data_IF_119620121229
#
_entry.id   IF_119620121229
#
_cell.length_a   1.000
_cell.length_b   1.000
_cell.length_c   1.000
_cell.angle_alpha   90.00
_cell.angle_beta   90.00
_cell.angle_gamma   90.00
#
_symmetry.space_group_name_H-M   'P 1'
#
loop_
_entity.id
_entity.type
_entity.pdbx_description
1 polymer ?
#
# COMPACT_ATOMS: atom_id res chain seq x y z
N UNK A 1 21.32 27.95 19.85
CA UNK A 1 20.41 28.97 19.37
C UNK A 1 19.51 28.52 19.93
N UNK A 2 18.76 29.37 20.49
CA UNK A 2 17.20 28.96 21.56
C UNK A 2 16.37 29.48 19.86
N UNK A 3 15.50 29.02 19.44
CA UNK A 3 14.68 29.07 18.26
C UNK A 3 13.55 29.86 19.17
N UNK A 4 13.10 31.46 18.87
CA UNK A 4 11.98 31.92 19.70
C UNK A 4 10.74 31.13 19.35
N UNK A 5 9.59 31.34 20.28
CA UNK A 5 8.35 30.67 19.97
C UNK A 5 7.78 31.91 19.59
N UNK A 6 6.51 31.81 18.82
CA UNK A 6 5.40 33.22 18.76
C UNK A 6 4.20 32.59 20.11
N UNK A 7 4.28 33.67 21.21
CA UNK A 7 3.50 33.81 22.27
C UNK A 7 2.13 34.46 22.11
N UNK A 8 1.04 34.01 22.21
CA UNK A 8 -0.31 34.74 22.41
C UNK A 8 -0.20 35.25 24.49
N UNK A 9 -0.64 36.36 24.80
CA UNK A 9 -0.69 36.82 26.67
C UNK A 9 -1.95 37.50 26.02
N UNK A 10 -3.08 36.79 27.26
CA UNK A 10 -4.37 37.61 27.11
C UNK A 10 -4.05 37.67 29.19
N UNK A 11 -4.48 39.05 29.53
CA UNK A 11 -4.51 39.69 30.37
C UNK A 11 -4.96 40.50 30.88
N UNK A 12 -5.89 40.88 31.75
CA UNK A 12 -6.52 42.85 31.55
C UNK A 12 -5.84 43.72 32.19
N UNK A 13 -4.63 43.38 32.53
CA UNK A 13 -3.43 44.26 33.46
C UNK A 13 -2.59 44.37 32.25
N UNK A 14 -2.48 45.94 32.18
CA UNK A 14 -1.80 45.94 31.01
C UNK A 14 0.13 46.04 31.23
N UNK A 15 0.15 46.42 32.70
CA UNK A 15 1.50 46.63 33.45
C UNK A 15 2.27 45.12 33.20
N UNK A 16 1.61 44.15 33.71
CA UNK A 16 1.78 42.69 33.38
C UNK A 16 2.25 42.27 31.73
N UNK A 17 1.45 42.73 31.20
CA UNK A 17 1.57 42.36 29.93
C UNK A 17 2.33 43.03 29.13
N UNK A 18 2.88 44.28 29.45
CA UNK A 18 4.25 45.14 28.76
C UNK A 18 5.36 44.38 29.61
N UNK A 19 5.65 44.14 30.32
CA UNK A 19 6.16 43.25 31.85
C UNK A 19 6.40 42.52 31.05
N UNK A 20 5.81 41.67 30.35
CA UNK A 20 6.05 39.92 30.03
C UNK A 20 6.56 40.16 28.68
N UNK A 21 5.74 40.91 28.19
CA UNK A 21 6.00 41.10 26.95
C UNK A 21 7.92 41.85 26.74
N UNK A 22 8.46 42.47 27.47
CA UNK A 22 9.69 42.90 26.88
C UNK A 22 10.79 42.05 27.54
N UNK A 23 10.07 41.02 28.19
CA UNK A 23 11.33 40.04 28.98
C UNK A 23 11.16 39.09 28.49
N UNK A 24 9.97 38.64 27.39
CA UNK A 24 10.15 37.57 26.41
C UNK A 24 10.29 38.05 24.99
N UNK A 25 10.66 38.87 24.51
CA UNK A 25 11.42 39.91 23.47
C UNK A 25 12.26 39.35 24.00
N UNK A 26 13.11 40.05 24.86
CA UNK A 26 14.63 39.63 25.12
C UNK A 26 15.13 38.32 25.25
N UNK A 27 14.00 37.28 25.31
CA UNK A 27 14.51 35.77 25.06
C UNK A 27 14.42 35.11 23.61
N UNK A 28 14.17 36.29 22.50
CA UNK A 28 13.92 36.17 21.05
C UNK A 28 12.89 35.68 20.88
N UNK A 29 11.72 35.37 21.69
CA UNK A 29 10.01 35.36 21.52
C UNK A 29 8.97 36.57 20.41
N UNK A 30 8.19 36.01 19.88
CA UNK A 30 7.44 36.78 19.55
C UNK A 30 6.44 36.95 19.78
N UNK A 31 6.07 37.86 21.25
CA UNK A 31 4.80 38.21 21.84
C UNK A 31 3.45 39.16 21.25
N UNK A 32 2.39 38.16 21.19
CA UNK A 32 1.20 39.00 21.32
C UNK A 32 0.73 39.23 21.83
N UNK A 33 0.17 40.60 22.62
CA UNK A 33 -0.66 40.48 23.78
C UNK A 33 -2.04 41.13 23.44
N UNK A 34 -3.31 40.69 24.12
CA UNK A 34 -4.49 40.99 24.34
C UNK A 34 -4.80 41.19 25.93
N UNK A 35 -5.88 42.01 25.74
CA UNK A 35 -6.57 42.65 26.87
C UNK A 35 -8.17 42.00 27.36
N UNK A 36 -8.67 42.09 25.72
CA UNK A 36 -9.86 41.39 25.89
C UNK A 36 -9.95 39.97 26.03
N UNK A 37 -10.63 39.10 26.53
CA UNK A 37 -10.79 37.57 26.13
C UNK A 37 -11.39 37.07 25.36
N UNK A 38 -12.42 38.23 24.99
CA UNK A 38 -13.44 37.48 23.53
C UNK A 38 -13.23 37.85 22.42
N UNK A 39 -11.71 38.47 22.06
CA UNK A 39 -11.06 38.47 21.01
C UNK A 39 -10.22 37.36 20.94
N UNK A 40 -9.73 35.95 21.89
CA UNK A 40 -9.01 34.97 21.98
C UNK A 40 -10.12 33.97 20.38
N UNK A 41 -11.09 33.63 19.96
CA UNK A 41 -11.67 33.35 19.30
C UNK A 41 -11.16 33.51 17.72
N UNK A 42 -11.34 34.88 17.48
CA UNK A 42 -10.59 35.94 16.24
C UNK A 42 -8.90 35.48 16.08
N UNK A 43 -8.43 35.85 17.27
CA UNK A 43 -7.04 35.16 17.22
C UNK A 43 -6.71 34.56 16.31
N UNK A 44 -7.13 33.47 17.48
CA UNK A 44 -6.63 31.83 16.73
C UNK A 44 -7.27 31.22 15.63
N UNK A 45 -8.59 32.31 14.82
CA UNK A 45 -8.71 31.58 13.17
C UNK A 45 -8.02 32.20 12.74
N UNK A 46 -6.82 33.60 12.99
CA UNK A 46 -6.22 34.23 11.83
C UNK A 46 -5.02 33.72 11.97
N UNK A 47 -4.47 33.01 13.05
CA UNK A 47 -2.83 32.83 13.65
C UNK A 47 -2.94 31.62 14.01
N UNK A 48 -1.33 31.40 14.23
CA UNK A 48 -1.40 29.81 15.14
C UNK A 48 0.00 30.26 16.19
N UNK A 49 -0.68 29.87 17.49
CA UNK A 49 0.67 30.25 18.50
C UNK A 49 1.10 28.97 19.13
N UNK A 50 2.44 29.10 19.40
CA UNK A 50 3.24 28.07 20.30
C UNK A 50 3.01 28.05 21.56
N UNK A 51 2.49 29.13 22.28
CA UNK A 51 2.11 28.53 23.80
C UNK A 51 1.48 30.31 23.83
N UNK A 52 0.27 29.96 24.24
CA UNK A 52 -1.04 31.08 25.24
C UNK A 52 -0.84 30.88 26.47
N UNK A 53 -0.12 32.47 26.81
CA UNK A 53 -0.34 32.71 28.47
C UNK A 53 -2.21 33.44 28.42
N UNK A 54 -2.46 32.64 29.66
CA UNK A 54 -4.15 32.59 29.71
C UNK A 54 -4.06 33.30 31.34
N UNK A 55 -4.63 34.61 31.77
CA UNK A 55 -5.09 35.23 32.66
C UNK A 55 -6.17 34.17 33.24
N UNK A 56 -6.25 34.06 34.64
CA UNK A 56 -7.23 32.91 35.37
C UNK A 56 -8.28 33.99 35.63
N UNK A 57 -8.47 35.47 36.63
CA UNK A 57 -9.15 36.11 36.68
C UNK A 57 -8.94 37.53 35.73
N UNK A 58 -10.29 38.22 35.21
CA UNK A 58 -10.92 39.14 34.38
C UNK A 58 -11.24 39.79 35.05
N UNK A 59 -11.99 41.17 34.77
CA UNK A 59 -12.22 42.78 35.81
C UNK A 59 -13.60 42.22 36.43
N UNK A 60 -14.38 40.72 35.56
CA UNK A 60 -15.38 40.75 36.40
C UNK A 60 -15.51 39.50 37.58
N UNK A 61 -14.49 39.10 37.89
CA UNK A 61 -14.45 37.64 38.59
C UNK A 61 -13.09 37.90 39.42
N UNK A 62 -12.87 38.39 40.52
CA UNK A 62 -11.63 38.57 40.56
C UNK A 62 -11.25 37.44 41.44
N UNK A 63 -11.76 36.61 41.94
CA UNK A 63 -11.50 35.41 42.76
C UNK A 63 -11.86 34.11 42.27
N UNK A 64 -13.14 33.96 41.38
CA UNK A 64 -13.40 32.63 40.92
C UNK A 64 -12.43 31.66 40.19
N UNK A 65 -12.11 32.02 39.06
CA UNK A 65 -10.85 31.78 37.95
C UNK A 65 -11.95 31.59 37.23
N UNK A 66 -13.20 31.90 37.10
CA UNK A 66 -14.38 30.96 35.73
C UNK A 66 -14.42 31.27 34.93
N UNK A 67 -13.90 32.42 34.80
CA UNK A 67 -13.75 33.16 33.53
C UNK A 67 -12.31 32.62 32.64
N UNK A 68 -11.49 31.91 33.11
CA UNK A 68 -10.11 31.75 32.68
C UNK A 68 -10.51 30.23 32.60
N UNK A 69 -10.82 29.33 33.32
CA UNK A 69 -12.09 28.12 32.66
C UNK A 69 -12.72 27.72 31.56
N UNK A 70 -13.79 29.03 31.56
CA UNK A 70 -14.58 29.17 30.21
C UNK A 70 -13.34 29.61 29.05
N UNK A 71 -12.86 30.35 29.02
CA UNK A 71 -11.65 30.49 27.85
C UNK A 71 -10.55 29.29 27.60
N UNK A 72 -10.40 28.96 28.70
CA UNK A 72 -9.34 27.11 28.49
C UNK A 72 -10.15 26.53 27.59
N UNK A 73 -11.51 25.98 27.95
CA UNK A 73 -12.30 25.27 27.53
C UNK A 73 -12.48 25.19 26.05
N UNK A 74 -12.58 26.89 25.70
CA UNK A 74 -13.02 27.68 24.31
C UNK A 74 -11.82 27.17 23.63
N UNK A 75 -10.42 27.56 23.86
CA UNK A 75 -9.38 27.41 23.29
C UNK A 75 -9.12 26.04 23.21
N UNK A 76 -9.11 24.88 23.98
CA UNK A 76 -9.13 23.21 23.89
C UNK A 76 -9.76 22.89 22.91
N UNK A 77 -11.25 23.12 22.53
CA UNK A 77 -11.91 22.75 21.91
C UNK A 77 -11.83 23.35 20.51
N UNK A 78 -11.73 24.23 20.84
CA UNK A 78 -11.05 24.90 19.14
C UNK A 78 -9.43 24.30 18.48
N UNK A 79 -8.53 24.09 19.79
CA UNK A 79 -6.83 23.48 18.92
C UNK A 79 -6.97 22.19 20.32
N UNK A 80 -7.37 21.54 20.10
CA UNK A 80 -6.88 20.01 20.92
C UNK A 80 -5.53 20.30 21.25
N UNK A 81 -4.84 20.03 20.92
CA UNK A 81 -3.14 20.00 20.93
C UNK A 81 -2.25 21.86 21.13
N UNK A 82 -3.43 22.93 21.52
CA UNK A 82 -3.04 23.83 22.12
C UNK A 82 -2.38 24.01 23.42
N UNK A 83 -0.75 24.30 23.61
CA UNK A 83 -0.29 25.02 24.88
C UNK A 83 -0.48 26.15 25.32
N UNK A 84 -1.58 25.50 26.58
CA UNK A 84 -1.96 26.99 27.22
C UNK A 84 -1.40 26.93 28.90
N UNK A 85 -1.05 27.81 29.09
CA UNK A 85 -0.29 27.93 30.41
C UNK A 85 -1.16 28.94 31.18
N UNK A 86 -1.65 28.57 32.21
CA UNK A 86 -2.51 29.55 33.15
C UNK A 86 -1.65 30.54 34.07
N UNK A 87 -1.79 31.79 34.16
CA UNK A 87 -1.81 32.77 34.94
C UNK A 87 -2.31 33.25 36.32
N UNK A 88 -1.91 32.89 37.42
CA UNK A 88 -2.89 32.97 38.45
C UNK A 88 -2.31 33.93 39.56
N UNK A 89 -3.29 34.35 40.51
CA UNK A 89 -2.90 35.14 41.34
C UNK A 89 -2.53 34.23 42.74
N UNK A 90 -1.45 34.72 43.97
CA UNK A 90 -0.70 33.84 44.82
C UNK A 90 -1.67 33.20 45.70
N UNK A 91 -1.26 32.19 45.92
CA UNK A 91 -2.09 31.18 46.86
C UNK A 91 -3.26 30.57 46.78
N UNK A 92 -3.41 29.63 45.33
CA UNK A 92 -4.29 29.14 45.19
C UNK A 92 -4.19 27.79 44.27
N UNK A 93 -3.21 26.78 44.85
CA UNK A 93 -3.07 25.43 44.77
C UNK A 93 -3.90 24.39 44.32
N UNK A 94 -5.12 24.15 44.84
CA UNK A 94 -5.92 23.74 44.57
C UNK A 94 -7.12 24.33 43.02
N UNK A 95 -7.00 25.50 42.66
CA UNK A 95 -6.95 26.37 41.50
C UNK A 95 -6.11 25.42 40.47
N UNK A 96 -4.80 26.12 40.38
CA UNK A 96 -3.90 25.26 39.66
C UNK A 96 -4.42 23.38 39.03
N UNK A 97 -4.38 22.93 40.38
CA UNK A 97 -4.20 21.30 40.02
C UNK A 97 -5.44 21.20 39.29
N UNK A 98 -6.58 21.89 39.32
CA UNK A 98 -7.92 21.64 38.81
C UNK A 98 -7.23 22.51 37.46
N UNK A 99 -6.99 23.48 37.38
CA UNK A 99 -6.63 23.56 35.59
C UNK A 99 -5.45 22.74 35.10
N UNK A 100 -4.99 21.61 35.46
CA UNK A 100 -4.17 20.90 34.98
C UNK A 100 -5.07 19.92 34.70
N UNK A 101 -5.86 19.37 35.53
CA UNK A 101 -7.20 18.37 35.23
C UNK A 101 -8.13 18.88 34.17
N UNK A 102 -8.59 20.34 33.65
CA UNK A 102 -8.97 20.95 32.95
C UNK A 102 -8.05 20.96 31.32
N UNK A 103 -7.05 20.15 31.46
CA UNK A 103 -6.46 20.58 30.40
C UNK A 103 -5.40 21.56 30.17
N UNK A 104 -5.22 22.09 30.55
CA UNK A 104 -4.18 23.24 30.75
C UNK A 104 -2.82 22.80 31.01
N UNK A 105 -1.55 22.74 30.47
CA UNK A 105 -0.50 22.37 30.11
C UNK A 105 0.18 22.74 31.96
N UNK A 106 0.59 23.92 31.72
CA UNK A 106 0.76 24.29 32.97
C UNK A 106 0.46 25.67 33.87
N UNK A 107 0.83 26.13 34.79
CA UNK A 107 0.19 27.19 35.53
C UNK A 107 1.27 27.90 35.97
N UNK A 108 1.43 29.69 35.98
CA UNK A 108 2.92 30.34 36.99
C UNK A 108 1.74 31.21 38.05
N UNK A 109 2.38 31.59 38.42
CA UNK A 109 1.87 32.28 40.05
C UNK A 109 2.46 34.00 39.41
N UNK A 110 1.75 34.53 39.96
CA UNK A 110 1.44 36.43 40.27
C UNK A 110 1.80 36.86 41.42
N UNK A 111 3.13 37.81 41.71
CA UNK A 111 4.07 37.95 40.95
C UNK A 111 4.57 36.49 40.35
N UNK A 112 5.63 36.67 39.31
CA UNK A 112 6.84 35.24 39.03
C UNK A 112 8.25 35.85 39.20
N UNK A 113 8.75 34.71 38.90
CA UNK A 113 10.40 34.96 39.01
C UNK A 113 10.18 34.53 37.63
N UNK A 114 11.25 35.99 36.64
CA UNK A 114 11.59 36.10 35.30
C UNK A 114 12.36 34.09 34.87
N UNK A 115 13.25 33.87 35.53
CA UNK A 115 13.96 32.76 35.43
C UNK A 115 12.87 31.42 35.24
N UNK A 116 11.99 31.56 35.91
CA UNK A 116 10.73 30.30 35.75
C UNK A 116 9.63 30.34 35.16
N UNK A 117 9.38 31.77 34.56
CA UNK A 117 8.58 32.02 33.34
C UNK A 117 8.97 31.73 32.07
N UNK A 118 10.41 31.73 31.72
CA UNK A 118 11.38 31.51 30.67
C UNK A 118 11.55 30.28 30.77
N UNK A 119 11.84 29.61 31.76
CA UNK A 119 12.17 28.15 31.66
C UNK A 119 10.24 27.01 31.41
N UNK A 120 9.07 27.66 31.73
CA UNK A 120 7.78 26.72 31.53
C UNK A 120 7.81 27.05 30.12
N UNK A 121 8.20 28.12 29.41
CA UNK A 121 8.06 28.90 28.01
C UNK A 121 8.30 27.94 27.15
N UNK A 122 9.58 27.94 27.42
CA UNK A 122 10.69 27.18 26.77
C UNK A 122 10.62 25.73 26.96
N UNK A 123 10.00 25.08 27.73
CA UNK A 123 9.89 23.31 27.78
C UNK A 123 8.04 23.39 26.94
N UNK A 124 7.08 24.24 27.16
CA UNK A 124 6.05 24.51 26.77
C UNK A 124 6.51 24.15 24.89
N UNK A 125 7.32 25.11 24.40
CA UNK A 125 7.42 25.45 23.23
C UNK A 125 8.23 24.14 22.82
N UNK A 126 8.92 23.60 23.19
CA UNK A 126 9.22 21.86 23.30
C UNK A 126 8.22 21.30 22.94
N UNK A 127 7.25 21.26 23.53
CA UNK A 127 6.18 20.37 23.71
C UNK A 127 4.99 20.29 22.53
N UNK A 128 5.17 22.07 22.17
CA UNK A 128 4.18 22.23 21.17
C UNK A 128 4.86 21.60 19.47
N UNK A 129 6.34 22.22 19.74
CA UNK A 129 7.13 21.60 18.21
C UNK A 129 7.14 19.61 18.59
N UNK A 130 7.25 18.92 19.20
CA UNK A 130 6.55 17.69 19.56
C UNK A 130 5.73 16.99 19.21
N UNK A 131 4.35 18.12 19.60
CA UNK A 131 2.89 17.47 19.21
C UNK A 131 2.95 17.69 17.50
N UNK A 132 3.32 18.92 16.98
CA UNK A 132 3.35 19.52 15.27
C UNK A 132 4.15 18.74 14.54
N UNK A 133 5.51 17.77 15.37
CA UNK A 133 6.25 16.40 14.56
C UNK A 133 5.22 15.96 14.70
N UNK A 134 4.53 14.80 15.49
CA UNK A 134 3.52 14.04 15.37
C UNK A 134 2.85 14.03 14.42
N UNK A 135 1.96 15.28 14.58
CA UNK A 135 0.77 15.17 13.41
C UNK A 135 1.45 15.24 11.97
N UNK A 136 2.56 16.16 11.88
CA UNK A 136 3.47 15.94 10.69
C UNK A 136 3.77 14.52 9.94
N UNK A 137 3.84 13.89 10.91
CA UNK A 137 4.77 12.48 10.50
C UNK A 137 3.07 11.51 10.43
N UNK A 138 1.93 11.95 11.28
CA UNK A 138 0.41 11.12 11.09
C UNK A 138 0.39 11.54 9.45
N UNK A 139 0.15 12.90 9.19
CA UNK A 139 -0.21 13.42 7.94
C UNK A 139 0.42 12.53 6.84
N UNK A 140 2.00 12.82 6.88
CA UNK A 140 2.82 12.05 5.96
C UNK A 140 2.78 10.73 5.78
N UNK A 141 2.51 9.97 7.15
CA UNK A 141 1.57 8.29 6.93
C UNK A 141 0.80 8.04 6.40
N UNK A 142 -0.30 9.19 6.47
CA UNK A 142 -1.71 9.13 5.95
C UNK A 142 -1.59 9.09 4.49
N UNK A 143 -0.72 10.12 3.71
CA UNK A 143 -0.65 10.66 2.38
C UNK A 143 0.15 9.54 1.79
N UNK A 144 1.07 8.84 2.49
CA UNK A 144 1.46 7.53 2.20
C UNK A 144 0.79 6.12 2.00
N UNK A 145 0.10 5.95 3.03
CA UNK A 145 -0.76 5.12 3.05
C UNK A 145 -1.98 5.18 2.34
N UNK A 146 -2.28 6.43 1.54
CA UNK A 146 -3.18 6.71 0.58
C UNK A 146 -2.37 6.63 -1.14
N UNK A 147 -1.26 6.59 -0.93
CA UNK A 147 -0.30 6.80 -2.25
C UNK A 147 -0.22 4.84 -2.58
N UNK A 148 0.05 3.69 -1.18
CA UNK A 148 0.11 2.92 -0.61
C UNK A 148 -1.13 1.93 -1.20
N UNK A 149 -2.10 2.70 -1.04
CA UNK A 149 -3.75 2.27 -1.49
C UNK A 149 -4.10 3.14 -2.59
N UNK A 150 -3.64 2.28 -3.60
CA UNK A 150 -4.17 2.61 -4.55
C UNK A 150 -5.86 2.85 -4.47
N UNK A 151 -6.38 3.59 -5.22
CA UNK A 151 -7.82 3.24 -5.27
C UNK A 151 -8.83 2.42 -5.63
N UNK A 152 -9.30 1.33 -4.44
CA UNK A 152 -10.09 0.31 -4.94
C UNK A 152 -10.38 0.38 -5.79
N UNK A 153 -9.96 -0.63 -7.18
CA UNK A 153 -10.63 -0.93 -8.40
C UNK A 153 -11.61 -2.49 -8.14
N UNK A 154 -12.65 -1.98 -7.93
CA UNK A 154 -13.62 -2.65 -7.45
C UNK A 154 -13.28 -3.88 -8.57
N UNK A 155 -13.92 -5.44 -8.30
CA UNK A 155 -13.43 -6.39 -8.74
C UNK A 155 -14.81 -6.44 -9.97
N UNK A 156 -14.69 -5.89 -11.46
CA UNK A 156 -15.32 -6.21 -12.40
C UNK A 156 -16.07 -7.03 -13.18
N UNK A 157 -16.94 -8.25 -12.85
CA UNK A 157 -17.63 -8.92 -13.45
C UNK A 157 -18.40 -9.67 -12.98
N UNK A 158 -19.48 -10.00 -14.10
CA UNK A 158 -21.03 -10.92 -13.86
C UNK A 158 -20.67 -12.21 -14.18
N UNK A 159 -20.35 -12.82 -14.50
CA UNK A 159 -20.20 -14.33 -14.75
C UNK A 159 -20.49 -15.01 -13.34
N UNK A 160 -20.79 -16.09 -13.93
CA UNK A 160 -21.29 -17.06 -12.26
C UNK A 160 -19.50 -17.81 -11.80
N UNK A 161 -18.83 -17.96 -12.55
CA UNK A 161 -17.33 -17.58 -12.24
C UNK A 161 -16.90 -16.91 -11.01
N UNK A 162 -16.96 -15.54 -11.73
CA UNK A 162 -16.66 -14.51 -10.93
C UNK A 162 -17.67 -14.07 -9.70
N UNK A 163 -18.89 -14.71 -9.71
CA UNK A 163 -19.85 -14.52 -8.69
C UNK A 163 -19.36 -15.90 -7.59
N UNK A 164 -19.35 -16.60 -7.82
CA UNK A 164 -18.35 -17.54 -6.36
C UNK A 164 -17.53 -17.35 -6.24
N UNK A 165 -16.55 -17.18 -6.76
CA UNK A 165 -15.45 -16.09 -6.00
C UNK A 165 -15.94 -15.21 -5.40
N UNK A 166 -16.95 -14.36 -5.61
CA UNK A 166 -17.19 -13.24 -4.32
C UNK A 166 -18.24 -13.56 -3.46
N UNK A 167 -18.67 -14.82 -3.61
CA UNK A 167 -19.75 -16.01 -2.31
C UNK A 167 -18.66 -16.52 -1.49
N UNK A 168 -17.19 -16.72 -2.21
CA UNK A 168 -16.16 -17.26 -1.08
C UNK A 168 -16.00 -15.98 -0.58
N UNK A 169 -15.78 -14.76 -1.11
CA UNK A 169 -14.68 -13.64 -0.38
C UNK A 169 -15.57 -13.44 0.62
N UNK A 170 -17.20 -13.14 0.61
CA UNK A 170 -17.86 -12.99 1.64
C UNK A 170 -18.34 -13.27 2.49
N UNK A 171 -17.93 -15.15 3.16
CA UNK A 171 -17.64 -16.28 4.00
C UNK A 171 -16.64 -15.94 4.69
N UNK A 172 -15.67 -15.65 3.63
CA UNK A 172 -14.26 -15.88 4.42
C UNK A 172 -13.53 -14.79 4.75
N UNK A 173 -14.20 -13.79 4.64
CA UNK A 173 -14.07 -12.21 4.86
C UNK A 173 -14.26 -11.68 6.64
N UNK A 174 -15.75 -12.74 7.21
CA UNK A 174 -15.73 -12.51 8.24
C UNK A 174 -14.91 -13.41 9.50
N UNK A 175 -13.90 -13.99 9.32
CA UNK A 175 -13.13 -14.82 9.54
C UNK A 175 -11.72 -14.57 9.77
N UNK A 176 -10.64 -14.95 10.23
CA UNK A 176 -9.41 -15.01 10.44
C UNK A 176 -8.45 -16.19 9.92
N UNK A 177 -9.14 -17.11 9.17
CA UNK A 177 -8.68 -17.86 8.60
C UNK A 177 -7.61 -17.58 7.41
N UNK A 178 -6.56 -18.34 7.07
CA UNK A 178 -5.47 -18.03 6.65
C UNK A 178 -5.99 -18.53 5.02
N UNK A 179 -5.92 -17.64 4.21
CA UNK A 179 -6.13 -18.02 2.83
C UNK A 179 -5.39 -18.07 1.33
N UNK A 180 -5.52 -19.52 1.05
CA UNK A 180 -4.47 -19.46 -0.37
C UNK A 180 -5.77 -19.04 -1.50
N UNK A 181 -4.79 -18.13 -2.39
CA UNK A 181 -5.37 -17.74 -3.76
C UNK A 181 -4.75 -18.47 -4.70
N UNK A 182 -5.18 -19.25 -5.66
CA UNK A 182 -4.61 -19.56 -7.00
C UNK A 182 -5.44 -19.10 -7.87
N UNK A 183 -4.60 -18.83 -8.87
CA UNK A 183 -4.91 -18.19 -10.46
C UNK A 183 -3.53 -18.03 -11.17
N UNK A 184 -3.71 -17.70 -12.38
CA UNK A 184 -2.85 -17.46 -13.56
C UNK A 184 -2.09 -16.33 -13.00
N UNK A 185 -1.56 -15.72 -14.10
CA UNK A 185 -0.68 -14.20 -13.64
C UNK A 185 -1.83 -13.20 -14.59
N UNK A 186 -2.24 -11.95 -13.97
CA UNK A 186 -2.98 -10.94 -14.69
C UNK A 186 -4.62 -11.36 -14.31
N UNK A 187 -4.73 -12.03 -13.35
CA UNK A 187 -6.25 -12.84 -12.66
C UNK A 187 -6.67 -11.53 -12.08
N UNK A 188 -5.55 -11.35 -11.26
CA UNK A 188 -6.63 -10.02 -10.10
C UNK A 188 -6.55 -10.79 -8.79
N UNK A 189 -5.58 -11.54 -8.43
CA UNK A 189 -5.29 -12.18 -6.91
C UNK A 189 -5.00 -11.27 -6.00
N UNK A 190 -4.04 -9.91 -6.21
CA UNK A 190 -4.12 -8.98 -5.00
C UNK A 190 -5.62 -8.17 -5.12
N UNK A 191 -6.21 -8.23 -6.40
CA UNK A 191 -7.17 -6.89 -6.18
C UNK A 191 -8.78 -8.38 -5.07
N UNK A 192 -8.53 -9.69 -5.11
CA UNK A 192 -8.69 -10.28 -4.74
C UNK A 192 -8.39 -10.62 -2.89
N UNK A 193 -6.96 -10.29 -2.47
CA UNK A 193 -6.62 -10.61 -1.39
C UNK A 193 -7.32 -8.98 -0.97
N UNK A 194 -7.44 -7.88 -1.57
CA UNK A 194 -7.78 -6.35 -0.86
C UNK A 194 -9.38 -6.27 -0.67
N UNK A 195 -9.84 -7.04 -1.79
CA UNK A 195 -11.73 -7.30 -1.25
C UNK A 195 -11.70 -7.73 -0.07
N UNK A 196 -11.00 -9.13 0.27
CA UNK A 196 -11.03 -9.83 1.12
C UNK A 196 -10.78 -9.09 2.60
N UNK A 197 -9.34 -8.19 2.86
CA UNK A 197 -9.43 -7.16 3.90
C UNK A 197 -10.50 -6.35 4.07
N UNK A 198 -10.93 -5.57 2.80
CA UNK A 198 -11.58 -4.56 3.21
C UNK A 198 -13.19 -5.02 3.55
N UNK A 199 -14.01 -6.10 3.77
CA UNK A 199 -14.91 -6.41 3.97
C UNK A 199 -14.41 -7.26 5.31
N UNK A 200 -13.35 -7.43 5.94
CA UNK A 200 -12.86 -8.44 7.18
C UNK A 200 -13.18 -7.63 8.52
N UNK A 201 -13.26 -7.97 9.83
CA UNK A 201 -13.35 -7.03 10.98
C UNK A 201 -11.72 -6.50 11.10
N UNK A 202 -11.26 -6.69 10.15
CA UNK A 202 -9.62 -5.89 10.34
C UNK A 202 -9.42 -4.73 9.19
N UNK A 203 -10.56 -4.35 8.65
CA UNK A 203 -10.40 -3.05 7.39
C UNK A 203 -9.83 -2.27 7.48
N UNK A 204 -9.29 -1.52 8.97
CA UNK A 204 -9.67 -0.52 8.87
C UNK A 204 -8.17 -0.38 9.62
N UNK A 205 -6.92 -1.55 9.64
CA UNK A 205 -5.49 -1.51 9.66
C UNK A 205 -5.03 -2.04 8.36
N UNK A 206 -3.80 -2.23 8.57
CA UNK A 206 -2.95 -1.97 7.31
C UNK A 206 -2.95 -3.42 6.50
N UNK A 207 -3.07 -2.97 5.26
CA UNK A 207 -3.13 -4.27 4.53
C UNK A 207 -1.53 -4.13 3.75
N UNK A 208 -0.78 -4.76 3.86
CA UNK A 208 0.91 -5.15 4.14
C UNK A 208 1.15 -6.28 3.10
N UNK A 209 1.09 -5.69 1.56
CA UNK A 209 1.47 -6.71 0.18
C UNK A 209 3.25 -6.58 -0.32
N UNK A 210 3.74 -7.71 -0.07
CA UNK A 210 4.70 -8.66 -0.41
C UNK A 210 4.87 -9.26 -1.84
N UNK A 211 5.80 -9.00 -2.45
CA UNK A 211 6.09 -9.75 -3.64
C UNK A 211 6.77 -10.38 -3.45
N UNK A 212 6.93 -11.89 -3.08
CA UNK A 212 8.14 -12.70 -2.80
C UNK A 212 8.89 -13.17 -4.57
N UNK A 213 8.71 -12.81 -5.48
CA UNK A 213 9.28 -12.79 -6.54
C UNK A 213 10.29 -11.59 -6.77
N UNK A 214 9.69 -10.36 -6.50
CA UNK A 214 10.32 -9.37 -6.17
C UNK A 214 11.85 -8.91 -5.22
N UNK A 215 11.62 -9.84 -4.00
CA UNK A 215 12.46 -9.64 -3.45
C UNK A 215 14.01 -10.44 -3.02
N UNK A 216 14.98 -10.20 -3.25
CA UNK A 216 15.92 -11.65 -3.17
C UNK A 216 16.21 -11.78 -1.77
N UNK A 217 17.02 -13.10 -2.23
CA UNK A 217 17.14 -13.97 -0.97
C UNK A 217 17.74 -13.68 0.33
N UNK A 218 18.49 -12.97 0.03
CA UNK A 218 19.67 -11.69 0.61
C UNK A 218 18.83 -10.65 1.31
N UNK A 219 17.81 -9.95 0.71
CA UNK A 219 17.28 -9.37 1.79
C UNK A 219 15.75 -9.63 2.21
N UNK A 220 15.30 -10.70 2.19
CA UNK A 220 14.30 -11.42 2.66
C UNK A 220 13.90 -11.34 3.81
N UNK A 221 15.16 -11.81 4.59
CA UNK A 221 15.03 -11.59 5.71
C UNK A 221 14.67 -10.48 6.54
N UNK A 222 15.24 -9.33 6.31
CA UNK A 222 15.62 -7.89 6.62
C UNK A 222 14.13 -7.41 6.41
N UNK A 223 13.96 -7.05 4.58
CA UNK A 223 11.96 -7.27 4.45
C UNK A 223 11.07 -7.68 5.43
N UNK A 224 11.26 -9.48 5.40
CA UNK A 224 10.15 -10.01 6.42
C UNK A 224 10.21 -9.77 7.96
N UNK A 225 11.16 -9.82 8.45
CA UNK A 225 11.41 -9.85 9.74
C UNK A 225 11.66 -8.49 10.17
N UNK A 226 12.34 -7.76 9.82
CA UNK A 226 13.14 -6.59 9.90
C UNK A 226 14.81 -7.10 10.63
N UNK A 227 15.36 -5.74 10.63
CA UNK A 227 16.46 -6.07 11.37
C UNK A 227 17.18 -4.51 12.26
N UNK A 228 18.08 -5.29 13.35
CA UNK A 228 18.53 -3.92 13.93
C UNK A 228 19.59 -3.36 13.29
N UNK A 229 20.47 -2.23 13.77
CA UNK A 229 21.44 -0.99 13.28
C UNK A 229 22.94 -2.46 13.77
N UNK A 230 23.58 -2.67 12.65
CA UNK A 230 24.90 -3.54 12.23
C UNK A 230 24.36 -5.12 12.20
N UNK A 231 23.54 -5.49 11.76
CA UNK A 231 23.09 -6.60 11.73
C UNK A 231 23.73 -7.60 10.44
N UNK A 232 23.90 -5.79 9.54
CA UNK A 232 25.02 -7.04 8.44
C UNK A 232 25.55 -5.32 7.50
N UNK A 233 26.31 -5.29 7.03
CA UNK A 233 27.27 -3.97 6.91
C UNK A 233 26.41 -2.24 6.38
N UNK A 234 25.31 -2.91 5.63
CA UNK A 234 24.79 -2.24 5.54
C UNK A 234 23.28 -0.67 6.15
N UNK A 235 22.86 -2.42 7.92
CA UNK A 235 22.35 -1.66 8.53
C UNK A 235 22.76 -0.59 9.47
N UNK A 236 22.65 0.77 8.51
CA UNK A 236 22.74 1.56 9.55
C UNK A 236 21.53 2.28 10.71
N UNK A 237 20.22 1.92 10.44
CA UNK A 237 19.53 1.73 11.17
C UNK A 237 18.93 0.65 11.80
N UNK A 238 17.59 1.10 12.41
CA UNK A 238 16.58 -0.20 13.35
C UNK A 238 15.43 0.18 12.22
N UNK A 239 15.11 -0.98 11.43
CA UNK A 239 13.98 -1.47 10.40
C UNK A 239 12.98 -2.43 10.53
N UNK A 240 11.80 -2.16 10.87
CA UNK A 240 10.62 -2.94 11.05
C UNK A 240 10.48 -3.58 9.92
N UNK A 241 10.48 -5.11 9.89
CA UNK A 241 9.61 -6.36 9.33
C UNK A 241 8.34 -6.17 8.83
N UNK A 242 8.17 -6.52 7.74
CA UNK A 242 6.74 -6.61 6.78
C UNK A 242 5.40 -7.59 7.95
N UNK A 243 5.72 -8.49 8.98
CA UNK A 243 5.45 -8.81 9.49
C UNK A 243 4.73 -7.85 11.10
N UNK A 244 5.63 -6.62 11.19
CA UNK A 244 5.32 -5.71 11.94
C UNK A 244 4.48 -4.76 11.79
N UNK A 245 4.94 -4.30 10.34
CA UNK A 245 4.24 -3.51 9.75
C UNK A 245 2.52 -3.69 9.53
N UNK A 246 2.14 -4.79 9.77
CA UNK A 246 0.88 -5.83 9.42
C UNK A 246 0.42 -5.97 10.80
N UNK A 247 0.73 -5.79 11.79
CA UNK A 247 0.50 -5.73 12.81
C UNK A 247 -0.98 -5.87 13.08
N UNK A 248 -2.07 -6.48 13.49
CA UNK A 248 -3.65 -6.61 13.74
C UNK A 248 -4.28 -6.46 12.72
N UNK A 249 -3.38 -6.11 11.05
CA UNK A 249 -4.07 -6.34 10.12
C UNK A 249 -3.74 -7.18 8.96
N UNK A 250 -3.71 -7.37 8.00
CA UNK A 250 -3.81 -8.25 6.89
C UNK A 250 -2.24 -8.18 6.36
N UNK A 251 -1.62 -9.44 6.25
CA UNK A 251 -0.06 -9.57 5.42
C UNK A 251 -0.73 -10.47 4.22
N UNK A 252 -0.55 -9.63 3.09
CA UNK A 252 -0.70 -11.11 1.49
C UNK A 252 0.82 -10.65 1.14
N UNK A 253 1.06 -12.52 1.44
CA UNK A 253 2.55 -12.51 0.45
C UNK A 253 2.12 -13.58 -1.15
N UNK A 254 1.89 -12.43 -2.19
CA UNK A 254 1.81 -12.40 -3.47
C UNK A 254 3.02 -13.54 -3.89
N UNK A 255 2.84 -14.61 -5.17
CA UNK A 255 4.13 -15.26 -5.55
C UNK A 255 4.78 -16.22 -4.78
N UNK A 256 3.51 -16.83 -3.38
CA UNK A 256 4.24 -17.51 -2.54
C UNK A 256 5.18 -19.19 -2.91
N UNK A 257 4.97 -19.46 -4.28
CA UNK A 257 5.64 -20.61 -5.18
C UNK A 257 7.06 -20.42 -5.04
N UNK A 258 7.52 -19.10 -5.14
CA UNK A 258 8.57 -18.71 -5.83
C UNK A 258 9.91 -18.75 -4.43
N UNK A 259 9.00 -19.13 -3.24
CA UNK A 259 10.54 -18.92 -1.85
C UNK A 259 11.38 -20.17 -1.90
N UNK A 260 12.43 -20.17 -1.78
CA UNK A 260 13.30 -21.08 -1.31
C UNK A 260 12.96 -21.99 -0.38
N UNK A 261 13.66 -23.24 0.05
CA UNK A 261 13.07 -24.62 1.32
C UNK A 261 13.81 -23.35 2.57
N UNK A 262 14.81 -23.00 2.04
CA UNK A 262 15.33 -22.37 3.69
C UNK A 262 14.38 -21.21 4.24
N UNK A 263 13.78 -20.23 3.27
CA UNK A 263 12.94 -19.51 3.06
C UNK A 263 11.39 -20.07 3.54
N UNK A 264 11.44 -20.80 3.19
CA UNK A 264 9.85 -21.68 3.61
C UNK A 264 10.10 -21.75 4.60
N UNK A 265 10.62 -22.69 5.58
CA UNK A 265 11.33 -22.99 6.76
C UNK A 265 10.86 -22.37 7.77
N UNK A 266 11.49 -20.72 7.48
CA UNK A 266 11.66 -19.27 8.33
C UNK A 266 10.26 -19.16 8.32
N UNK A 267 9.68 -18.81 7.08
CA UNK A 267 8.22 -18.73 7.63
C UNK A 267 7.44 -19.66 8.05
N UNK A 268 7.55 -20.38 8.17
CA UNK A 268 6.18 -21.87 8.54
C UNK A 268 6.86 -21.63 10.44
N UNK A 269 7.98 -21.15 10.86
CA UNK A 269 8.58 -21.16 12.47
C UNK A 269 8.03 -20.13 12.92
N UNK A 270 7.54 -18.39 12.20
CA UNK A 270 6.84 -17.77 12.00
C UNK A 270 5.65 -17.20 12.46
N UNK A 271 4.69 -18.59 11.46
CA UNK A 271 3.55 -18.98 11.46
C UNK A 271 2.84 -19.69 12.35
N UNK A 272 4.17 -20.45 13.03
CA UNK A 272 3.34 -21.64 14.04
C UNK A 272 3.91 -20.84 15.46
N UNK A 273 5.09 -20.03 16.01
CA UNK A 273 4.95 -19.34 16.94
C UNK A 273 4.50 -17.92 17.07
N UNK A 274 3.71 -17.85 15.72
CA UNK A 274 3.18 -16.23 16.19
C UNK A 274 4.24 -15.23 16.39
N UNK A 275 5.46 -15.42 16.66
CA UNK A 275 7.01 -14.33 17.27
C UNK A 275 7.59 -14.26 15.49
N UNK A 276 8.25 -13.23 15.50
CA UNK A 276 8.91 -12.92 15.04
C UNK A 276 10.22 -11.99 15.54
N UNK A 277 11.24 -12.78 15.04
CA UNK A 277 12.53 -12.02 15.95
C UNK A 277 13.49 -11.17 14.61
N UNK A 278 13.95 -10.23 14.74
CA UNK A 278 14.31 -9.13 13.40
C UNK A 278 16.22 -9.80 13.50
N UNK A 279 16.51 -9.73 12.58
CA UNK A 279 17.90 -9.56 12.07
C UNK A 279 18.90 -8.94 12.90
N UNK A 280 19.92 -9.86 13.42
CA UNK A 280 20.93 -9.42 14.93
C UNK A 280 19.86 -9.07 16.12
N UNK A 281 18.93 -9.76 16.48
CA UNK A 281 18.31 -9.48 17.57
C UNK A 281 17.78 -10.95 18.08
N UNK A 282 17.93 -11.12 19.50
CA UNK A 282 17.09 -12.47 19.94
C UNK A 282 16.01 -12.01 20.45
N UNK A 283 15.65 -10.84 20.37
CA UNK A 283 14.02 -10.71 21.08
C UNK A 283 13.26 -10.74 20.41
N UNK A 284 12.14 -12.27 20.48
CA UNK A 284 11.00 -12.35 19.62
C UNK A 284 10.06 -11.34 20.24
N UNK A 285 8.81 -11.14 18.98
CA UNK A 285 8.11 -9.78 18.93
C UNK A 285 7.03 -10.34 18.84
N UNK A 286 5.71 -10.46 19.25
CA UNK A 286 4.71 -11.14 18.91
C UNK A 286 4.17 -10.34 18.33
N UNK A 287 3.21 -11.13 17.06
CA UNK A 287 2.66 -10.90 15.72
C UNK A 287 1.40 -11.12 15.98
N UNK A 288 0.07 -10.64 15.75
CA UNK A 288 -1.23 -10.70 15.65
C UNK A 288 -1.82 -9.87 14.40
N UNK A 289 -1.38 -11.34 12.94
CA UNK A 289 -1.88 -10.94 11.46
C UNK A 289 -3.07 -11.47 10.78
N UNK A 290 -3.34 -11.25 9.93
CA UNK A 290 -4.36 -12.30 8.90
C UNK A 290 -3.21 -12.33 7.53
N UNK A 291 -3.38 -13.93 7.26
CA UNK A 291 -2.35 -14.33 6.41
C UNK A 291 -3.16 -14.70 5.22
N UNK A 292 -2.62 -13.54 3.60
CA UNK A 292 -3.51 -13.99 2.39
C UNK A 292 -2.34 -14.57 1.75
N UNK A 293 -2.34 -15.39 1.18
CA UNK A 293 -1.35 -16.02 0.13
C UNK A 293 -1.86 -16.00 -1.51
N UNK A 294 -1.08 -15.70 -2.09
CA UNK A 294 -1.23 -15.87 -3.81
C UNK A 294 0.21 -16.62 -4.40
N UNK A 295 -0.31 -16.79 -5.48
CA UNK A 295 0.40 -18.39 -6.36
C UNK A 295 0.00 -18.39 -7.60
N UNK A 296 0.25 -18.44 -8.81
CA UNK A 296 0.46 -19.18 -9.87
C UNK A 296 1.12 -20.39 -10.43
N UNK A 297 1.59 -21.10 -9.23
CA UNK A 297 2.45 -22.50 -9.65
C UNK A 297 1.41 -23.25 -8.87
N UNK A 298 1.85 -24.58 -9.58
CA UNK A 298 1.38 -25.53 -9.02
C UNK A 298 1.50 -26.07 -7.44
N UNK A 299 1.29 -25.45 -6.49
CA UNK A 299 2.18 -25.82 -5.41
C UNK A 299 1.92 -27.57 -5.07
N UNK A 300 0.91 -28.28 -5.25
CA UNK A 300 0.70 -29.68 -4.58
C UNK A 300 2.12 -30.39 -5.63
N UNK A 301 2.03 -30.30 -6.80
CA UNK A 301 3.08 -30.75 -7.61
C UNK A 301 4.25 -30.75 -7.06
N UNK A 302 4.57 -29.26 -6.67
CA UNK A 302 5.68 -28.82 -6.06
C UNK A 302 6.01 -29.60 -5.13
N UNK A 303 5.18 -29.83 -4.18
CA UNK A 303 5.26 -30.77 -2.81
C UNK A 303 5.27 -32.43 -2.93
N UNK A 304 5.01 -32.75 -4.19
CA UNK A 304 5.45 -33.88 -4.50
C UNK A 304 7.00 -34.16 -4.89
N UNK A 305 7.33 -33.14 -5.57
CA UNK A 305 8.58 -33.14 -5.97
C UNK A 305 9.74 -32.54 -5.10
N UNK A 306 9.15 -32.08 -3.93
CA UNK A 306 10.05 -31.93 -2.78
C UNK A 306 10.53 -30.70 -3.11
N UNK A 307 10.23 -29.18 -3.82
CA UNK A 307 10.56 -28.26 -3.89
C UNK A 307 9.80 -26.94 -3.09
N UNK A 308 8.41 -27.49 -2.65
CA UNK A 308 7.38 -27.13 -1.82
C UNK A 308 7.54 -27.81 -0.56
N UNK A 309 7.32 -26.91 0.64
CA UNK A 309 7.02 -28.26 1.95
C UNK A 309 5.62 -28.27 2.23
N UNK A 310 5.33 -29.40 2.63
CA UNK A 310 4.19 -30.06 2.95
C UNK A 310 3.40 -29.16 4.04
N UNK A 311 4.13 -29.17 5.31
CA UNK A 311 3.81 -28.35 6.20
C UNK A 311 3.36 -26.90 6.41
N UNK A 312 4.20 -26.45 5.34
CA UNK A 312 3.90 -24.96 5.10
C UNK A 312 2.56 -24.79 4.34
N UNK A 313 2.71 -25.73 3.30
CA UNK A 313 1.29 -25.65 2.59
C UNK A 313 0.34 -25.55 3.25
N UNK A 314 0.18 -26.68 4.29
CA UNK A 314 -0.66 -27.20 5.29
C UNK A 314 -1.95 -25.52 6.34
N UNK A 315 -0.34 -24.91 6.47
CA UNK A 315 0.08 -23.76 7.20
C UNK A 315 -1.21 -22.49 6.70
N UNK A 316 -0.78 -22.45 5.03
CA UNK A 316 -1.05 -21.58 4.66
C UNK A 316 -2.71 -21.70 4.08
N UNK A 317 -2.50 -22.76 3.69
CA UNK A 317 -4.26 -23.18 2.99
C UNK A 317 -5.18 -23.65 3.43
N UNK A 318 -5.77 -23.10 4.38
CA UNK A 318 -6.95 -23.19 5.40
C UNK A 318 -8.33 -23.00 4.43
N UNK A 319 -8.02 -21.78 3.89
CA UNK A 319 -9.38 -21.96 2.72
C UNK A 319 -8.46 -21.96 1.09
N UNK A 320 -8.49 -22.44 0.63
CA UNK A 320 -8.80 -22.11 -0.87
C UNK A 320 -9.96 -21.42 -1.98
N UNK A 321 -9.13 -20.64 -2.31
CA UNK A 321 -9.83 -19.91 -3.44
C UNK A 321 -8.78 -19.86 -4.84
N UNK A 322 -9.82 -20.12 -5.81
CA UNK A 322 -9.31 -20.50 -7.39
C UNK A 322 -9.92 -19.54 -7.83
N UNK A 323 -8.89 -18.54 -8.49
CA UNK A 323 -10.10 -17.40 -9.05
C UNK A 323 -9.50 -17.92 -11.02
N UNK A 324 -10.42 -18.21 -11.91
CA UNK A 324 -10.84 -18.31 -13.02
C UNK A 324 -10.01 -17.54 -14.15
N UNK A 325 -9.24 -18.35 -14.48
CA UNK A 325 -8.56 -16.92 -16.55
C UNK A 325 -9.60 -16.90 -16.69
N UNK A 326 -9.41 -15.56 -17.83
CA UNK A 326 -10.28 -15.04 -18.02
C UNK A 326 -11.19 -15.17 -19.30
N UNK A 327 -10.30 -16.52 -20.05
CA UNK A 327 -11.28 -17.17 -21.18
C UNK A 327 -12.31 -18.05 -20.26
N UNK A 328 -11.95 -18.17 -19.07
CA UNK A 328 -13.31 -19.16 -18.81
C UNK A 328 -14.26 -18.18 -18.11
N UNK A 329 -14.12 -16.67 -18.06
CA UNK A 329 -15.32 -15.78 -17.89
C UNK A 329 -15.35 -14.97 -19.06
N UNK A 330 -15.32 -15.35 -20.52
CA UNK A 330 -15.62 -14.30 -21.35
C UNK A 330 -17.12 -13.73 -21.66
N UNK A 331 -17.65 -13.92 -20.72
CA UNK A 331 -19.00 -13.00 -20.50
C UNK A 331 -18.47 -11.79 -19.94
N UNK A 332 -17.47 -11.85 -19.11
CA UNK A 332 -16.91 -10.31 -18.35
C UNK A 332 -16.46 -9.83 -19.67
N UNK A 333 -15.24 -10.13 -20.60
CA UNK A 333 -14.99 -9.60 -21.46
C UNK A 333 -15.06 -8.01 -21.97
N UNK A 334 -16.61 -8.01 -22.31
CA UNK A 334 -17.23 -6.38 -22.56
C UNK A 334 -16.72 -5.47 -21.34
N UNK A 335 -17.87 -6.11 -20.53
CA UNK A 335 -18.10 -4.98 -19.46
C UNK A 335 -16.13 -4.38 -18.76
N UNK A 336 -15.23 -5.43 -18.79
CA UNK A 336 -13.83 -5.26 -18.82
C UNK A 336 -13.75 -4.23 -19.57
N UNK A 337 -13.63 -4.58 -21.28
CA UNK A 337 -12.77 -3.88 -22.16
C UNK A 337 -13.65 -2.28 -21.80
N UNK A 338 -15.15 -1.93 -21.99
CA UNK A 338 -15.51 -0.47 -21.59
C UNK A 338 -14.98 -0.25 -20.20
N UNK A 339 -14.61 -0.76 -19.17
CA UNK A 339 -13.99 0.22 -18.05
C UNK A 339 -12.64 0.54 -18.38
N UNK A 340 -12.03 -0.31 -19.24
CA UNK A 340 -10.49 -0.06 -19.34
C UNK A 340 -10.25 1.39 -20.27
N UNK A 341 -11.62 1.18 -21.38
CA UNK A 341 -11.43 2.00 -22.12
C UNK A 341 -11.42 3.53 -22.06
N UNK A 342 -12.91 3.41 -20.84
CA UNK A 342 -13.49 4.75 -20.01
C UNK A 342 -12.12 5.18 -19.48
N UNK A 343 -11.35 4.15 -18.33
CA UNK A 343 -10.22 4.95 -17.38
C UNK A 343 -9.16 5.63 -18.82
N UNK A 344 -8.74 4.65 -19.66
CA UNK A 344 -7.92 5.30 -20.05
C UNK A 344 -8.27 6.64 -21.27
N UNK A 345 -9.18 6.71 -22.31
CA UNK A 345 -10.08 7.82 -22.92
C UNK A 345 -9.79 8.89 -21.61
N UNK A 346 -10.41 8.91 -20.01
CA UNK A 346 -10.17 10.00 -19.31
C UNK A 346 -8.57 10.30 -19.28
N UNK A 347 -7.40 9.19 -19.03
CA UNK A 347 -6.49 9.17 -18.86
C UNK A 347 -5.89 10.68 -20.14
N UNK A 348 -5.82 9.78 -20.70
CA UNK A 348 -4.87 10.03 -22.22
C UNK A 348 -5.79 11.17 -23.12
N UNK A 349 -6.86 11.88 -22.21
CA UNK A 349 -7.97 13.06 -23.04
C UNK A 349 -8.59 12.52 -24.38
N UNK A 350 -8.56 11.24 -24.80
CA UNK A 350 -9.76 10.66 -25.79
C UNK A 350 -10.63 10.63 -25.81
N UNK A 351 -11.08 11.33 -27.23
CA UNK A 351 -12.48 11.26 -27.00
C UNK A 351 -13.09 10.07 -28.00
N UNK A 352 -12.89 8.78 -27.27
CA UNK A 352 -12.95 7.79 -27.87
C UNK A 352 -14.51 7.46 -26.91
N UNK A 353 -15.46 7.44 -27.11
CA UNK A 353 -16.18 6.31 -26.82
C UNK A 353 -16.85 4.89 -26.74
N UNK A 354 -16.66 4.50 -27.53
CA UNK A 354 -16.82 3.09 -27.67
C UNK A 354 -16.20 1.76 -28.42
N UNK A 355 -16.30 0.57 -28.11
CA UNK A 355 -15.56 -0.60 -29.03
C UNK A 355 -16.74 -1.08 -29.73
N UNK A 356 -16.14 -1.27 -30.98
CA UNK A 356 -16.99 -1.76 -32.29
C UNK A 356 -17.57 -3.22 -32.32
N UNK A 357 -18.51 -3.53 -32.40
CA UNK A 357 -19.37 -5.15 -32.04
C UNK A 357 -18.15 -5.80 -32.53
N UNK A 358 -17.80 -5.86 -33.74
CA UNK A 358 -16.28 -6.64 -34.33
C UNK A 358 -15.01 -6.86 -33.74
N UNK A 359 -14.43 -5.57 -33.12
CA UNK A 359 -13.74 -5.52 -32.23
C UNK A 359 -13.84 -6.64 -30.42
N UNK A 360 -15.31 -6.25 -30.51
CA UNK A 360 -15.65 -6.67 -29.15
C UNK A 360 -16.09 -8.30 -29.23
N UNK A 361 -16.08 -8.76 -30.59
CA UNK A 361 -15.94 -10.64 -30.66
C UNK A 361 -15.04 -10.80 -30.95
N UNK A 362 -14.01 -9.75 -31.23
CA UNK A 362 -12.45 -10.44 -31.44
C UNK A 362 -11.66 -10.80 -30.29
N UNK A 363 -11.88 -9.35 -29.09
CA UNK A 363 -11.18 -9.53 -28.22
C UNK A 363 -12.26 -10.79 -26.78
N UNK A 364 -13.42 -11.23 -27.34
CA UNK A 364 -13.48 -12.44 -26.66
C UNK A 364 -13.12 -13.86 -27.17
N UNK A 365 -12.87 -14.02 -28.61
CA UNK A 365 -12.53 -14.95 -29.30
C UNK A 365 -11.23 -15.25 -28.91
N UNK A 366 -9.99 -13.84 -28.34
CA UNK A 366 -9.02 -14.02 -27.83
C UNK A 366 -8.87 -14.85 -26.54
N UNK A 367 -7.54 -16.07 -26.48
CA UNK A 367 -7.55 -16.65 -25.00
C UNK A 367 -7.05 -16.44 -24.06
N UNK A 368 -6.17 -14.92 -24.50
CA UNK A 368 -5.69 -13.86 -22.97
C UNK A 368 -4.67 -14.88 -21.99
N UNK A 369 -3.71 -15.12 -22.62
CA UNK A 369 -2.67 -15.96 -21.76
C UNK A 369 -2.03 -15.21 -20.66
N UNK A 370 -2.41 -13.69 -20.80
CA UNK A 370 -1.94 -12.91 -19.44
C UNK A 370 -2.93 -12.06 -18.73
N UNK A 371 -4.27 -12.58 -19.26
CA UNK A 371 -5.54 -12.31 -18.53
C UNK A 371 -5.70 -10.92 -18.57
N UNK A 372 -6.25 -10.39 -17.55
CA UNK A 372 -7.02 -8.99 -17.12
C UNK A 372 -5.58 -7.98 -17.53
N UNK A 373 -4.59 -8.37 -17.37
CA UNK A 373 -3.00 -7.32 -17.08
C UNK A 373 -2.75 -7.28 -19.05
N UNK A 374 -3.02 -8.51 -19.47
CA UNK A 374 -2.82 -8.00 -21.17
C UNK A 374 -4.21 -7.59 -21.72
N UNK A 375 -5.20 -7.71 -21.12
CA UNK A 375 -6.26 -7.33 -21.85
C UNK A 375 -6.01 -5.55 -21.43
N UNK A 376 -6.18 -5.21 -20.28
CA UNK A 376 -5.62 -3.79 -19.55
C UNK A 376 -4.54 -3.12 -20.92
N UNK A 377 -3.34 -3.79 -20.77
CA UNK A 377 -2.79 -3.31 -21.84
C UNK A 377 -2.65 -3.29 -23.47
N UNK A 378 -3.52 -4.24 -24.15
CA UNK A 378 -4.12 -4.39 -25.21
C UNK A 378 -5.04 -2.74 -25.98
N UNK A 379 -6.11 -2.45 -24.58
CA UNK A 379 -6.72 -1.37 -24.67
C UNK A 379 -6.27 0.10 -24.67
N UNK A 380 -5.23 -0.25 -23.91
CA UNK A 380 -4.23 0.90 -23.81
C UNK A 380 -4.01 1.14 -24.68
N UNK A 381 -3.06 0.34 -25.26
CA UNK A 381 -2.42 0.45 -26.79
C UNK A 381 -3.38 1.24 -27.60
N UNK A 382 -4.40 0.42 -28.10
CA UNK A 382 -5.85 1.17 -28.54
C UNK A 382 -5.98 2.28 -28.71
N UNK A 383 -6.08 3.03 -27.38
CA UNK A 383 -6.68 3.74 -26.92
C UNK A 383 -5.71 5.43 -27.29
N UNK A 384 -4.45 4.85 -27.17
CA UNK A 384 -3.15 5.40 -27.34
C UNK A 384 -2.56 5.41 -28.78
N UNK A 385 -3.20 4.59 -29.30
CA UNK A 385 -2.52 4.58 -31.29
C UNK A 385 -3.71 5.02 -32.06
N UNK A 386 -5.26 4.96 -31.58
CA UNK A 386 -6.23 5.39 -32.62
C UNK A 386 -6.49 7.27 -32.44
N UNK A 387 -6.82 7.75 -33.22
CA UNK A 387 -7.21 8.81 -33.29
C UNK A 387 -8.88 8.86 -34.12
N UNK A 388 -9.69 7.85 -34.00
CA UNK A 388 -10.90 7.75 -34.30
C UNK A 388 -11.48 7.98 -32.46
N UNK A 389 -12.96 7.91 -32.81
CA UNK A 389 -13.98 8.59 -31.68
C UNK A 389 -14.97 7.13 -31.09
N UNK A 390 -14.18 5.81 -31.82
CA UNK A 390 -14.92 4.52 -31.71
C UNK A 390 -13.35 3.25 -32.19
N UNK A 391 -13.19 2.51 -31.02
CA UNK A 391 -11.93 1.67 -30.93
C UNK A 391 -12.66 0.47 -32.35
N UNK A 392 -11.71 0.09 -33.49
CA UNK A 392 -11.88 -0.60 -34.39
C UNK A 392 -11.63 -2.11 -34.51
N UNK A 393 -11.66 -3.28 -35.53
CA UNK A 393 -11.12 -4.65 -34.95
C UNK A 393 -9.53 -4.26 -35.64
N UNK A 394 -9.39 -3.47 -35.91
CA UNK A 394 -7.88 -3.06 -36.37
C UNK A 394 -7.12 -2.94 -35.56
N UNK A 395 -7.84 -2.33 -34.55
CA UNK A 395 -6.63 -1.46 -33.21
C UNK A 395 -6.23 -2.31 -32.46
N UNK A 396 -6.78 -4.20 -32.48
CA UNK A 396 -6.31 -4.52 -31.60
C UNK A 396 -5.47 -5.70 -32.60
N UNK A 397 -4.18 -5.85 -32.40
CA UNK A 397 -2.98 -6.53 -32.50
C UNK A 397 -2.50 -7.50 -31.53
N UNK A 398 -2.88 -8.71 -31.39
CA UNK A 398 -2.45 -9.67 -30.95
C UNK A 398 -1.27 -10.28 -31.50
N UNK A 399 0.13 -10.40 -30.74
CA UNK A 399 0.92 -11.04 -31.52
C UNK A 399 0.22 -13.30 -31.33
N UNK A 400 0.23 -13.66 -32.28
CA UNK A 400 0.27 -15.23 -32.69
C UNK A 400 1.29 -15.56 -32.30
N UNK A 401 2.27 -14.99 -31.91
CA UNK A 401 3.74 -15.91 -31.30
C UNK A 401 3.24 -16.33 -30.02
N UNK A 402 2.76 -15.89 -29.12
CA UNK A 402 2.40 -16.80 -27.58
C UNK A 402 1.31 -17.76 -27.45
N UNK A 403 0.23 -17.83 -28.74
CA UNK A 403 -0.62 -18.79 -28.48
C UNK A 403 -0.55 -20.21 -28.68
N UNK A 404 0.83 -20.70 -29.02
CA UNK A 404 1.21 -22.34 -29.54
C UNK A 404 2.02 -22.57 -28.15
N UNK A 405 1.67 -22.17 -26.79
CA UNK A 405 2.87 -22.56 -25.72
C UNK A 405 1.71 -23.44 -24.91
N UNK A 406 0.61 -24.38 -25.35
CA UNK A 406 -0.25 -24.65 -24.91
C UNK A 406 -0.21 -25.93 -25.28
N UNK A 407 0.65 -26.95 -26.18
CA UNK A 407 0.41 -28.10 -26.31
C UNK A 407 2.16 -28.59 -26.33
N UNK A 408 2.32 -29.42 -25.66
CA UNK A 408 3.54 -29.95 -25.52
C UNK A 408 4.79 -29.71 -26.13
N UNK A 409 5.61 -29.86 -25.12
CA UNK A 409 7.49 -30.42 -26.31
C UNK A 409 7.75 -28.54 -26.08
N UNK A 410 8.64 -28.95 -24.43
CA UNK A 410 9.83 -28.45 -23.71
C UNK A 410 10.58 -28.83 -24.82
N UNK A 411 10.76 -27.91 -25.76
CA UNK A 411 11.74 -27.82 -26.90
C UNK A 411 13.42 -27.96 -26.37
N UNK A 412 13.68 -29.02 -26.13
CA UNK A 412 15.09 -29.29 -26.13
C UNK A 412 15.99 -28.50 -27.30
N UNK A 413 16.88 -27.15 -26.81
CA UNK A 413 17.67 -26.54 -27.57
C UNK A 413 18.55 -27.27 -28.63
N UNK A 414 18.19 -28.81 -28.83
CA UNK A 414 19.17 -29.45 -29.49
C UNK A 414 18.54 -28.89 -31.03
N UNK A 415 19.50 -28.99 -31.91
CA UNK A 415 19.73 -27.84 -33.40
C UNK A 415 19.00 -29.40 -33.97
N UNK A 416 19.24 -30.56 -33.67
CA UNK A 416 19.13 -31.32 -34.92
C UNK A 416 17.37 -31.47 -34.43
N UNK A 417 16.91 -31.44 -33.25
CA UNK A 417 15.58 -32.05 -32.95
C UNK A 417 14.73 -30.45 -33.66
N UNK A 418 15.21 -29.56 -33.70
CA UNK A 418 14.67 -27.97 -34.19
C UNK A 418 14.65 -28.28 -35.60
N UNK A 419 15.48 -28.33 -36.28
CA UNK A 419 15.65 -28.62 -37.75
C UNK A 419 14.64 -30.08 -38.32
N UNK A 420 14.65 -31.23 -37.17
CA UNK A 420 13.78 -31.95 -37.97
C UNK A 420 12.22 -31.63 -37.93
N UNK A 421 12.02 -30.62 -36.85
CA UNK A 421 10.64 -30.44 -36.71
C UNK A 421 10.30 -29.73 -37.32
N UNK A 422 11.28 -28.20 -37.89
CA UNK A 422 11.63 -27.35 -38.85
C UNK A 422 11.12 -27.93 -40.57
N UNK A 423 11.47 -29.27 -40.88
CA UNK A 423 11.30 -29.74 -42.29
C UNK A 423 10.22 -30.39 -42.42
N UNK A 424 9.92 -31.13 -41.28
CA UNK A 424 8.68 -31.72 -40.82
C UNK A 424 7.71 -31.06 -41.21
N UNK A 425 7.59 -29.66 -40.45
CA UNK A 425 5.81 -28.80 -40.69
C UNK A 425 6.37 -28.15 -41.93
N UNK A 426 7.64 -27.93 -42.82
CA UNK A 426 7.67 -27.32 -44.40
C UNK A 426 7.05 -28.33 -45.01
N UNK A 427 7.28 -29.69 -44.95
CA UNK A 427 6.96 -31.00 -45.74
C UNK A 427 5.23 -30.62 -45.48
N UNK A 428 4.73 -30.78 -44.17
CA UNK A 428 3.19 -31.00 -43.82
C UNK A 428 2.41 -29.67 -44.69
N UNK A 429 2.90 -28.38 -44.72
CA UNK A 429 2.83 -26.91 -45.09
C UNK A 429 1.97 -26.62 -46.29
N UNK A 430 3.24 -27.91 -47.08
CA UNK A 430 2.76 -28.18 -48.47
C UNK A 430 2.63 -29.33 -49.11
N UNK A 431 2.06 -30.20 -48.52
CA UNK A 431 1.07 -31.45 -48.87
C UNK A 431 2.32 -32.41 -49.62
N UNK A 432 3.13 -32.08 -48.99
CA UNK A 432 4.30 -33.43 -49.11
C UNK A 432 5.17 -32.60 -50.61
N UNK A 433 4.66 -31.39 -50.94
CA UNK A 433 6.00 -30.91 -52.36
C UNK A 433 7.18 -30.31 -51.74
N UNK A 434 8.21 -31.52 -51.96
CA UNK A 434 9.45 -31.22 -51.72
C UNK A 434 10.12 -29.63 -52.26
N UNK A 435 9.76 -29.36 -53.14
CA UNK A 435 10.40 -28.08 -54.08
C UNK A 435 9.76 -27.16 -53.04
N UNK A 436 8.38 -26.76 -53.18
CA UNK A 436 7.92 -25.98 -52.09
C UNK A 436 8.60 -25.83 -50.58
N UNK A 437 8.59 -26.85 -50.45
CA UNK A 437 9.21 -27.15 -48.78
C UNK A 437 10.85 -26.53 -48.43
N UNK A 438 11.80 -27.04 -49.42
CA UNK A 438 12.85 -26.65 -49.63
C UNK A 438 12.98 -24.59 -50.13
N UNK A 439 11.93 -24.63 -50.71
CA UNK A 439 11.93 -22.79 -50.87
C UNK A 439 11.48 -22.06 -49.58
N UNK A 440 10.80 -22.67 -49.14
CA UNK A 440 10.50 -22.39 -47.72
C UNK A 440 11.45 -22.26 -46.92
N UNK A 441 12.27 -23.58 -46.61
CA UNK A 441 13.35 -23.42 -45.41
C UNK A 441 14.49 -22.51 -46.27
N UNK A 442 14.69 -21.96 -47.17
CA UNK A 442 15.96 -21.67 -47.93
C UNK A 442 16.75 -22.44 -48.49
N UNK A 443 16.53 -23.96 -48.21
CA UNK A 443 17.26 -24.94 -48.72
C UNK A 443 17.03 -25.23 -50.19
N UNK A 444 18.33 -26.16 -50.95
CA UNK A 444 17.95 -26.79 -52.02
C UNK A 444 17.31 -27.84 -52.08
N UNK A 445 16.46 -28.36 -53.08
CA UNK A 445 16.05 -29.65 -53.03
C UNK A 445 17.01 -30.98 -52.59
N UNK A 446 18.20 -30.86 -53.04
CA UNK A 446 19.38 -31.82 -52.88
C UNK A 446 19.57 -31.82 -51.19
N UNK A 447 19.90 -30.90 -50.72
CA UNK A 447 20.13 -30.58 -49.57
C UNK A 447 19.01 -31.13 -48.01
N UNK A 448 17.77 -29.98 -48.63
CA UNK A 448 16.35 -30.78 -47.90
C UNK A 448 16.46 -32.78 -47.81
N UNK A 449 16.71 -32.76 -49.12
CA UNK A 449 16.23 -34.88 -48.91
C UNK A 449 17.22 -35.44 -48.36
N UNK A 450 18.87 -34.87 -48.41
CA UNK A 450 20.05 -35.54 -47.25
C UNK A 450 19.78 -35.01 -45.74
N UNK A 451 18.96 -34.28 -45.44
CA UNK A 451 18.36 -33.54 -43.96
C UNK A 451 16.91 -34.04 -43.41
N UNK A 452 16.31 -34.78 -44.71
CA UNK A 452 15.02 -35.72 -44.80
C UNK A 452 16.00 -37.67 -44.36
N UNK A 453 16.93 -37.81 -45.27
CA UNK A 453 17.65 -39.37 -44.65
C UNK A 453 18.01 -39.31 -43.21
N UNK A 454 19.17 -37.92 -42.98
CA UNK A 454 19.52 -37.94 -41.75
C UNK A 454 18.68 -37.90 -40.74
N UNK A 455 17.30 -37.71 -40.44
CA UNK A 455 16.21 -37.48 -39.49
C UNK A 455 15.39 -38.94 -39.70
N UNK A 456 15.53 -39.62 -40.66
CA UNK A 456 14.72 -40.72 -40.88
C UNK A 456 13.07 -40.10 -41.51
N UNK A 457 13.17 -39.29 -42.05
CA UNK A 457 11.97 -38.51 -42.56
C UNK A 457 11.68 -39.12 -43.65
N UNK A 458 10.19 -39.87 -43.75
CA UNK A 458 9.90 -40.51 -45.14
C UNK A 458 8.38 -39.60 -45.49
N UNK A 459 8.65 -39.53 -46.96
CA UNK A 459 7.35 -38.87 -47.41
C UNK A 459 5.99 -39.89 -46.98
#
# INVERSE_FOLDING_TARGET
VNEGGKILMIDDDEDVLLAAKMLLKKNNHQVIIEKNPKKIPFLLNNDTYDVILLDMNFSKDITSGKEGFYWLEQILEKEPNAVVILITAFGDVEMAVKALKEGATDFILKPWQNEKLIATINTAIKLKKSYNEVDKLKTAKELLEQQISKPFSEIIGESKAIKDVFNIIDKVSKTDANILILGENGTGKELVARAIHQRSNRASNNFVSVDMGAITETLFESELFGHKKGAFTDAREDRPGRFELAQKGTLFLDEIGNLSLSLQSKLLSVLQSREVTRVGSNQPIAVDIRLVCATNMPLYDMVQQGTFRQDLLYRINTVELQIPALRDRFEDIPMLANHFLATYAQRYRKSIHSISPQALEKLKRYPWPGNIREMQHAIERAVIMTDDEELQEADFFFNRTMVNSGNGNSGTLNLDEVEKNAIKRAIELHDGNISKAADELGLTRASLYRRMEKYGLKL
#
